data_IF_464623378909
#
_entry.id   IF_464623378909
#
_cell.length_a   1.000
_cell.length_b   1.000
_cell.length_c   1.000
_cell.angle_alpha   90.00
_cell.angle_beta   90.00
_cell.angle_gamma   90.00
#
_symmetry.space_group_name_H-M   'P 1'
#
loop_
_entity.id
_entity.type
_entity.pdbx_description
1 polymer ?
#
# COMPACT_ATOMS: atom_id res chain seq x y z
N UNK A 1 5.80 -42.87 64.75
CA UNK A 1 5.54 -41.74 65.53
C UNK A 1 5.91 -40.29 65.09
N UNK A 2 4.82 -39.89 63.63
CA UNK A 2 3.57 -39.37 63.70
C UNK A 2 3.01 -38.35 64.73
N UNK A 3 3.03 -37.20 64.46
CA UNK A 3 2.29 -36.24 64.12
C UNK A 3 2.65 -34.33 64.23
N UNK A 4 2.24 -33.93 63.72
CA UNK A 4 0.86 -33.74 62.91
C UNK A 4 1.09 -31.51 62.76
N UNK A 5 0.02 -31.70 61.28
CA UNK A 5 -0.20 -30.48 60.71
C UNK A 5 -1.03 -29.47 61.77
N UNK A 6 -0.53 -28.40 61.65
CA UNK A 6 -1.32 -27.20 61.73
C UNK A 6 -1.09 -25.42 60.71
N UNK A 7 -2.40 -25.24 60.23
CA UNK A 7 -2.59 -24.22 59.34
C UNK A 7 -3.37 -22.72 60.08
N UNK A 8 -2.35 -21.39 59.52
CA UNK A 8 -3.68 -20.83 59.94
C UNK A 8 -3.07 -19.30 58.90
N UNK A 9 -3.55 -18.96 58.14
CA UNK A 9 -4.14 -18.03 57.25
C UNK A 9 -4.16 -17.15 57.81
N UNK A 10 -3.31 -15.76 57.71
CA UNK A 10 -3.30 -14.12 58.18
C UNK A 10 -3.90 -13.37 57.16
N UNK A 11 -5.28 -12.81 56.62
CA UNK A 11 -5.33 -11.83 55.99
C UNK A 11 -5.05 -10.76 56.34
N UNK A 12 -5.24 -10.37 55.24
CA UNK A 12 -4.25 -8.36 55.72
C UNK A 12 -6.25 -7.43 55.37
N UNK A 13 -5.87 -6.34 56.03
CA UNK A 13 -7.19 -5.90 56.41
C UNK A 13 -6.99 -4.77 55.38
N UNK A 14 -8.15 -4.34 54.45
CA UNK A 14 -8.18 -3.21 53.17
C UNK A 14 -9.01 -1.74 54.86
N UNK A 15 -8.31 -0.70 54.63
CA UNK A 15 -8.66 0.56 55.03
C UNK A 15 -9.20 1.10 53.72
N UNK A 16 -11.04 1.90 54.13
CA UNK A 16 -11.85 2.20 53.39
C UNK A 16 -10.60 3.61 52.15
N UNK A 17 -11.68 3.94 50.83
CA UNK A 17 -10.46 5.15 50.38
C UNK A 17 -12.52 6.03 50.64
N UNK A 18 -11.82 7.44 51.48
CA UNK A 18 -12.67 8.53 51.45
C UNK A 18 -12.95 9.37 50.08
N UNK A 19 -13.84 9.68 49.65
CA UNK A 19 -14.23 10.48 48.26
C UNK A 19 -13.91 12.04 48.56
N UNK A 20 -13.00 12.79 48.54
CA UNK A 20 -13.70 14.35 48.38
C UNK A 20 -14.23 15.10 46.72
N UNK A 21 -15.14 15.75 47.08
CA UNK A 21 -16.40 16.22 46.75
C UNK A 21 -15.23 17.86 45.88
N UNK A 22 -15.99 18.56 44.77
CA UNK A 22 -15.21 19.20 44.09
C UNK A 22 -15.09 20.81 44.51
N UNK A 23 -13.94 21.78 43.74
CA UNK A 23 -13.47 22.72 44.36
C UNK A 23 -13.93 23.85 43.74
N UNK A 24 -13.97 24.72 45.12
CA UNK A 24 -15.08 26.17 44.68
C UNK A 24 -14.15 27.01 44.46
N UNK A 25 -14.13 27.53 43.57
CA UNK A 25 -13.30 29.23 42.93
C UNK A 25 -13.37 30.51 44.17
N UNK A 26 -12.34 30.68 44.54
CA UNK A 26 -12.07 32.06 45.52
C UNK A 26 -11.69 32.85 44.15
N UNK A 27 -12.44 34.34 44.18
CA UNK A 27 -12.53 35.35 43.46
C UNK A 27 -11.33 36.45 44.47
N UNK A 28 -10.26 37.06 43.71
CA UNK A 28 -9.34 37.97 44.72
C UNK A 28 -9.77 38.97 44.38
N UNK A 29 -9.80 40.64 45.56
CA UNK A 29 -9.79 41.85 45.25
C UNK A 29 -8.32 42.42 45.70
N UNK A 30 -8.33 43.78 45.27
CA UNK A 30 -6.79 44.23 45.14
C UNK A 30 -6.80 44.92 46.13
N UNK A 31 -5.30 44.55 46.96
CA UNK A 31 -4.78 45.79 47.83
C UNK A 31 -4.30 45.24 48.90
N UNK A 32 -3.10 44.49 48.81
CA UNK A 32 -2.19 44.48 50.20
C UNK A 32 -0.60 44.18 49.30
N UNK A 33 -0.04 44.81 49.49
CA UNK A 33 1.28 45.11 49.45
C UNK A 33 2.33 44.83 50.00
N UNK A 34 2.43 43.51 49.95
CA UNK A 34 3.84 42.77 51.01
C UNK A 34 4.88 42.68 49.86
N UNK A 35 6.12 42.49 50.48
CA UNK A 35 7.46 42.44 50.18
C UNK A 35 7.97 41.03 49.65
N UNK A 36 8.35 41.72 48.34
CA UNK A 36 9.04 40.58 47.65
C UNK A 36 10.01 39.47 48.33
N UNK A 37 10.04 39.27 49.46
CA UNK A 37 10.62 38.60 49.89
C UNK A 37 10.53 37.20 51.26
N UNK A 38 9.31 36.80 50.66
CA UNK A 38 8.29 35.60 51.88
C UNK A 38 7.85 34.95 50.30
N UNK A 39 8.98 34.20 49.47
CA UNK A 39 7.82 33.38 48.63
C UNK A 39 8.36 32.28 49.36
N UNK A 40 8.28 31.76 50.11
CA UNK A 40 9.01 30.60 50.76
C UNK A 40 7.60 29.61 49.96
N UNK A 41 8.12 28.63 49.45
CA UNK A 41 7.22 27.52 48.33
C UNK A 41 6.41 26.73 50.04
N UNK A 42 5.26 26.61 50.06
CA UNK A 42 4.49 26.23 50.87
C UNK A 42 4.06 25.24 50.05
N UNK A 43 4.44 23.70 50.23
CA UNK A 43 4.27 22.60 49.53
C UNK A 43 2.19 22.00 50.06
N UNK A 44 1.47 22.30 48.58
CA UNK A 44 0.15 21.90 48.96
C UNK A 44 0.44 20.62 50.05
N UNK A 45 -0.29 20.31 50.80
CA UNK A 45 -0.24 19.26 51.13
C UNK A 45 -1.55 18.50 50.65
N UNK A 46 -0.92 17.42 49.74
CA UNK A 46 -1.68 16.27 48.86
C UNK A 46 -1.03 16.29 47.90
N UNK A 47 -0.10 16.40 46.90
CA UNK A 47 0.64 15.91 45.71
C UNK A 47 1.89 15.19 46.31
N UNK A 48 1.54 14.35 46.63
CA UNK A 48 3.13 13.51 46.58
C UNK A 48 3.96 13.30 45.61
N UNK A 49 5.15 14.51 45.51
CA UNK A 49 6.18 14.03 44.87
C UNK A 49 7.28 13.19 45.38
N UNK A 50 7.05 11.84 44.27
CA UNK A 50 7.89 11.39 44.96
C UNK A 50 9.60 11.55 44.29
N UNK A 51 10.13 11.81 45.23
CA UNK A 51 11.78 12.32 44.94
C UNK A 51 12.60 11.46 46.00
N UNK A 52 13.27 10.29 45.23
CA UNK A 52 13.78 9.14 46.12
C UNK A 52 15.13 9.73 46.85
N UNK A 53 15.08 9.19 47.54
CA UNK A 53 15.99 9.73 48.63
C UNK A 53 17.23 8.79 49.02
N UNK A 54 17.46 7.61 48.33
CA UNK A 54 18.51 6.61 48.22
C UNK A 54 18.27 5.28 47.08
N UNK A 55 19.44 4.63 46.65
CA UNK A 55 18.94 4.20 45.17
C UNK A 55 18.76 2.53 45.46
N UNK A 56 17.98 2.60 46.75
CA UNK A 56 17.69 1.58 47.20
C UNK A 56 16.48 0.48 46.17
N UNK A 57 17.24 -0.65 44.87
CA UNK A 57 15.71 -1.46 44.70
C UNK A 57 14.73 -0.91 44.08
N UNK A 58 14.59 -0.51 42.89
CA UNK A 58 13.85 0.17 42.04
C UNK A 58 12.51 -1.76 41.50
N UNK A 59 11.75 -1.92 42.18
CA UNK A 59 10.81 -3.15 41.64
C UNK A 59 9.75 -2.64 40.66
N UNK A 60 10.06 -2.69 39.38
CA UNK A 60 9.72 -2.01 38.34
C UNK A 60 8.49 -3.22 38.37
N UNK A 61 7.09 -3.02 38.37
CA UNK A 61 6.10 -3.61 37.61
C UNK A 61 5.99 -4.68 36.19
N UNK A 62 5.36 -5.93 35.94
CA UNK A 62 5.37 -6.29 34.69
C UNK A 62 4.36 -5.22 33.75
N UNK A 63 3.09 -4.73 33.88
CA UNK A 63 2.74 -4.17 33.46
C UNK A 63 3.77 -2.84 33.13
N UNK A 64 4.44 -2.74 33.58
CA UNK A 64 5.27 -1.24 33.37
C UNK A 64 6.33 -1.63 32.20
N UNK A 65 6.37 -2.81 32.52
CA UNK A 65 8.18 -3.94 30.99
C UNK A 65 6.82 -3.95 30.26
N UNK A 66 6.03 -4.22 30.20
CA UNK A 66 5.15 -4.40 28.87
C UNK A 66 4.56 -3.37 28.20
N UNK A 67 4.53 -1.80 28.96
CA UNK A 67 4.04 -0.38 28.96
C UNK A 67 5.77 -0.09 27.93
N UNK A 68 6.59 -0.25 28.68
CA UNK A 68 8.22 0.42 28.02
C UNK A 68 8.26 -0.36 27.24
N UNK A 69 8.07 -2.01 26.89
CA UNK A 69 8.14 -2.92 25.69
C UNK A 69 7.84 -1.93 23.93
N UNK A 70 6.46 -2.11 24.51
CA UNK A 70 5.33 -0.94 23.59
C UNK A 70 5.75 -0.01 23.22
N UNK A 71 6.42 0.45 23.78
CA UNK A 71 6.88 2.35 23.60
C UNK A 71 8.09 2.17 22.91
N UNK A 72 9.00 1.12 22.93
CA UNK A 72 10.08 1.14 22.21
C UNK A 72 10.29 -0.01 21.16
N UNK A 73 8.86 -0.21 20.72
CA UNK A 73 8.42 -1.31 19.37
C UNK A 73 8.11 -0.42 18.97
N UNK A 74 7.28 0.32 19.12
CA UNK A 74 6.31 1.88 18.41
C UNK A 74 7.61 2.45 18.37
N UNK A 75 8.56 3.76 18.90
CA UNK A 75 9.44 4.26 18.54
C UNK A 75 10.07 3.83 16.97
N UNK A 76 10.92 2.21 17.45
CA UNK A 76 11.51 2.13 16.65
C UNK A 76 11.13 1.17 15.48
N UNK A 77 9.69 1.21 15.15
CA UNK A 77 8.95 0.87 14.21
C UNK A 77 8.98 1.57 12.85
N UNK A 78 8.51 2.88 13.27
CA UNK A 78 8.60 4.24 12.50
C UNK A 78 10.10 4.73 12.22
N UNK A 79 11.24 4.48 12.97
CA UNK A 79 12.38 4.52 12.32
C UNK A 79 13.00 3.54 11.33
N UNK A 80 12.28 2.50 11.46
CA UNK A 80 12.74 1.49 10.01
C UNK A 80 12.64 1.70 8.73
N UNK A 81 11.93 2.59 8.69
CA UNK A 81 11.39 3.06 7.16
C UNK A 81 12.83 3.91 6.68
N UNK A 82 13.50 4.70 7.46
CA UNK A 82 14.63 5.37 6.93
C UNK A 82 15.70 4.50 6.22
N UNK A 83 16.02 3.36 6.83
CA UNK A 83 17.87 2.72 6.81
C UNK A 83 16.80 1.69 5.60
N UNK A 84 15.37 1.06 5.82
CA UNK A 84 15.11 0.11 4.91
C UNK A 84 14.83 1.22 3.21
N UNK A 85 14.51 1.99 3.48
CA UNK A 85 14.21 3.56 2.23
C UNK A 85 15.82 3.58 1.71
N UNK A 86 16.97 4.34 2.33
CA UNK A 86 17.69 4.49 2.21
C UNK A 86 18.85 3.39 1.70
N UNK A 87 18.65 2.39 2.17
CA UNK A 87 19.38 0.73 1.71
C UNK A 87 18.69 0.07 -0.18
N UNK A 88 17.52 0.65 -0.35
CA UNK A 88 17.05 -0.04 -1.59
C UNK A 88 17.43 1.36 -2.81
N UNK A 89 17.19 2.86 -1.95
CA UNK A 89 17.00 4.20 -3.10
C UNK A 89 18.37 3.71 -3.78
N UNK A 90 19.29 3.47 -3.60
CA UNK A 90 20.59 3.35 -4.77
C UNK A 90 20.99 2.35 -5.52
N UNK A 91 20.09 1.48 -5.23
CA UNK A 91 19.32 0.12 -6.39
C UNK A 91 18.84 0.64 -7.53
N UNK A 92 17.62 1.23 -6.46
CA UNK A 92 16.28 1.66 -7.77
C UNK A 92 17.08 3.13 -8.39
N UNK A 93 18.14 4.04 -7.34
CA UNK A 93 18.22 5.00 -8.93
C UNK A 93 19.94 4.43 -9.69
N UNK A 94 20.05 3.08 -9.43
CA UNK A 94 21.13 2.60 -10.42
C UNK A 94 20.05 2.08 -11.88
N UNK A 95 19.27 1.36 -11.25
CA UNK A 95 18.15 0.65 -12.06
C UNK A 95 17.73 1.63 -13.39
N UNK A 96 17.54 3.21 -12.73
CA UNK A 96 16.69 4.11 -13.73
C UNK A 96 17.85 5.04 -14.32
N UNK A 97 19.27 4.49 -13.93
CA UNK A 97 20.19 5.46 -15.12
C UNK A 97 20.63 6.62 -14.08
N UNK A 98 20.28 7.26 -12.69
CA UNK A 98 21.01 7.81 -12.52
C UNK A 98 20.95 7.58 -10.82
N UNK A 99 21.97 7.99 -9.73
CA UNK A 99 22.76 7.17 -8.69
C UNK A 99 22.08 8.38 -7.90
N UNK A 100 22.55 9.80 -8.32
CA UNK A 100 22.40 10.73 -7.86
C UNK A 100 20.62 11.52 -7.51
N UNK A 101 19.91 11.15 -7.98
CA UNK A 101 18.23 11.45 -8.27
C UNK A 101 17.95 10.73 -6.84
N UNK A 102 18.67 9.89 -6.16
CA UNK A 102 17.69 9.08 -5.21
C UNK A 102 18.06 9.79 -3.60
N UNK A 103 18.99 11.16 -4.03
CA UNK A 103 19.77 11.20 -2.04
C UNK A 103 18.52 12.00 -1.42
N UNK A 104 17.61 13.40 -2.62
CA UNK A 104 16.61 14.28 -1.98
C UNK A 104 15.74 13.34 -1.06
N UNK A 105 15.61 12.47 -1.36
CA UNK A 105 14.31 11.51 -0.74
C UNK A 105 14.45 11.09 0.11
N UNK A 106 15.51 10.72 1.46
CA UNK A 106 16.38 10.28 2.60
C UNK A 106 15.92 12.05 3.17
N UNK A 107 16.20 12.88 2.58
CA UNK A 107 16.44 14.35 2.82
C UNK A 107 15.31 14.98 3.19
N UNK A 108 14.36 15.23 2.09
CA UNK A 108 13.03 15.12 2.34
C UNK A 108 11.97 14.25 3.25
N UNK A 109 12.66 12.89 3.66
CA UNK A 109 11.66 12.22 4.32
C UNK A 109 11.78 12.69 6.00
N UNK A 110 13.21 12.90 6.22
CA UNK A 110 13.96 13.01 7.26
C UNK A 110 13.43 14.79 7.97
N UNK A 111 13.43 15.80 6.86
CA UNK A 111 12.56 16.58 7.51
C UNK A 111 11.26 16.95 7.22
N UNK A 112 10.53 16.09 6.60
CA UNK A 112 9.00 15.91 7.27
C UNK A 112 8.98 15.18 8.57
N UNK A 113 10.16 14.30 8.73
CA UNK A 113 9.24 13.52 10.22
C UNK A 113 9.70 14.89 11.18
N UNK A 114 11.29 15.78 11.16
CA UNK A 114 11.29 16.36 12.36
C UNK A 114 10.25 17.52 12.44
N UNK A 115 9.36 18.03 11.54
CA UNK A 115 8.28 19.23 10.86
C UNK A 115 7.08 18.19 12.03
N UNK A 116 6.99 16.56 11.84
CA UNK A 116 5.91 15.59 12.10
C UNK A 116 5.85 16.14 13.86
N UNK A 117 7.71 15.94 14.45
CA UNK A 117 7.54 15.61 15.47
C UNK A 117 7.45 16.82 16.36
N UNK A 118 8.13 17.89 16.08
CA UNK A 118 7.74 19.38 16.34
C UNK A 118 6.01 20.01 16.66
N UNK A 119 5.18 19.16 15.45
CA UNK A 119 4.05 19.39 15.47
C UNK A 119 3.35 18.69 17.11
N UNK A 120 2.97 17.32 16.55
CA UNK A 120 2.75 16.17 16.93
C UNK A 120 3.19 16.18 18.76
N UNK A 121 4.58 16.36 18.98
CA UNK A 121 5.13 16.88 20.08
C UNK A 121 4.26 17.08 21.29
N UNK A 122 4.35 18.21 21.62
CA UNK A 122 3.60 19.44 22.52
C UNK A 122 1.73 18.47 22.49
N UNK A 123 1.12 18.62 21.13
CA UNK A 123 -0.44 18.04 21.10
C UNK A 123 -0.42 17.04 22.07
N UNK A 124 0.49 16.01 21.16
CA UNK A 124 0.07 14.55 22.07
C UNK A 124 0.38 14.44 23.77
N UNK A 125 0.49 15.73 24.32
CA UNK A 125 0.59 15.41 25.81
C UNK A 125 -1.14 15.88 26.01
N UNK A 126 -1.70 16.79 25.34
CA UNK A 126 -2.87 17.57 25.35
C UNK A 126 -3.99 16.43 25.58
N UNK A 127 -4.04 15.10 24.52
CA UNK A 127 -4.95 14.09 24.09
C UNK A 127 -4.47 12.71 24.45
N UNK A 128 -3.93 12.46 25.33
CA UNK A 128 -3.01 11.50 26.46
C UNK A 128 -2.30 10.77 25.70
N UNK A 129 -0.99 10.76 26.08
CA UNK A 129 0.39 10.23 25.19
C UNK A 129 0.08 9.12 24.65
N UNK A 130 -0.65 7.58 25.46
CA UNK A 130 -1.27 6.70 25.03
C UNK A 130 -1.88 6.46 23.24
N UNK A 131 -3.15 6.90 23.60
CA UNK A 131 -4.09 6.74 22.71
C UNK A 131 -3.47 7.53 21.50
N UNK A 132 -2.58 8.41 21.53
CA UNK A 132 -1.95 9.64 20.63
C UNK A 132 -0.92 8.50 19.34
N UNK A 133 -0.34 7.99 20.44
CA UNK A 133 1.11 7.00 20.19
C UNK A 133 0.40 5.66 18.89
N UNK A 134 -0.59 5.30 19.77
CA UNK A 134 -1.45 4.34 19.14
C UNK A 134 -1.91 4.59 17.91
N UNK A 135 -2.74 5.38 17.74
CA UNK A 135 -3.12 6.21 16.39
C UNK A 135 -2.43 6.77 15.44
N UNK A 136 -1.51 6.61 15.75
CA UNK A 136 0.15 7.22 14.60
C UNK A 136 0.96 5.61 14.42
N UNK A 137 1.23 4.92 14.77
CA UNK A 137 1.33 3.50 14.71
C UNK A 137 0.71 2.77 14.02
N UNK A 138 -0.83 3.00 13.90
CA UNK A 138 -2.05 2.22 12.89
C UNK A 138 -1.86 3.16 11.98
N UNK A 139 -2.08 4.42 11.68
CA UNK A 139 -1.33 5.19 10.34
C UNK A 139 -0.52 5.22 9.52
N UNK A 140 0.68 4.74 9.98
CA UNK A 140 2.20 4.31 9.80
C UNK A 140 1.79 2.96 8.88
N UNK A 141 1.42 2.07 9.90
CA UNK A 141 1.04 0.67 9.05
C UNK A 141 0.06 0.36 8.24
N UNK A 142 -0.48 1.34 8.48
CA UNK A 142 -1.85 1.47 6.81
C UNK A 142 -1.22 2.15 5.82
N UNK A 143 -0.66 3.15 6.03
CA UNK A 143 0.47 3.72 4.72
C UNK A 143 1.40 2.89 4.48
N UNK A 144 1.94 2.01 5.33
CA UNK A 144 2.57 1.13 4.87
C UNK A 144 1.98 -0.16 3.94
N UNK A 145 0.95 -0.22 4.09
CA UNK A 145 -0.12 -1.15 3.48
C UNK A 145 -0.39 -0.87 2.18
N UNK A 146 -0.78 0.39 2.35
CA UNK A 146 -0.88 1.01 1.01
C UNK A 146 -0.11 1.36 0.08
N UNK A 147 1.02 2.07 0.36
CA UNK A 147 2.46 1.99 -0.24
C UNK A 147 2.78 0.64 -0.59
N UNK A 148 2.68 -0.35 -0.41
CA UNK A 148 3.09 -2.08 -0.98
C UNK A 148 1.97 -2.52 -1.57
N UNK A 149 0.85 -1.49 -1.90
CA UNK A 149 -0.30 -2.02 -2.48
C UNK A 149 -0.28 -1.32 -3.69
N UNK A 150 0.72 -0.91 -4.05
CA UNK A 150 1.11 0.24 -5.20
C UNK A 150 1.89 -1.48 -6.96
N UNK A 151 2.09 -2.03 -6.09
CA UNK A 151 2.53 -3.39 -6.77
C UNK A 151 1.56 -4.31 -7.91
N UNK A 152 0.29 -4.45 -6.87
CA UNK A 152 -0.75 -5.45 -7.49
C UNK A 152 -0.63 -4.67 -8.81
N UNK A 153 -0.95 -3.90 -9.08
CA UNK A 153 -1.34 -3.06 -10.74
C UNK A 153 -0.11 -3.37 -11.84
N UNK A 154 0.99 -3.36 -11.39
CA UNK A 154 1.81 -3.85 -11.92
C UNK A 154 1.90 -5.28 -12.46
N UNK A 155 1.73 -6.17 -11.61
CA UNK A 155 2.01 -7.55 -11.45
C UNK A 155 0.32 -7.66 -12.42
N UNK A 156 -0.76 -7.26 -12.21
CA UNK A 156 -1.46 -7.42 -13.17
C UNK A 156 -1.34 -7.42 -14.69
N UNK A 157 -0.62 -6.22 -15.23
CA UNK A 157 -0.44 -5.75 -16.66
C UNK A 157 0.41 -6.58 -17.61
N UNK A 158 1.33 -6.94 -16.38
CA UNK A 158 2.72 -8.25 -16.62
C UNK A 158 1.94 -9.38 -16.92
N UNK A 159 0.94 -9.80 -16.37
CA UNK A 159 0.10 -10.89 -16.58
C UNK A 159 -0.79 -11.16 -17.81
N UNK A 160 -1.19 -9.67 -17.77
CA UNK A 160 -2.13 -9.37 -19.34
C UNK A 160 -1.38 -9.25 -20.56
N UNK A 161 0.48 -8.99 -20.25
CA UNK A 161 1.27 -9.00 -21.29
C UNK A 161 1.72 -10.68 -21.72
N UNK A 162 2.10 -10.99 -20.69
CA UNK A 162 2.50 -12.59 -20.88
C UNK A 162 1.24 -13.29 -21.69
N UNK A 163 0.14 -13.40 -21.00
CA UNK A 163 -1.07 -13.63 -21.53
C UNK A 163 -1.53 -13.49 -23.19
N UNK A 164 -1.64 -12.27 -23.65
CA UNK A 164 -1.35 -12.09 -25.03
C UNK A 164 -0.38 -12.44 -25.82
N UNK A 165 0.91 -12.32 -25.45
CA UNK A 165 2.05 -12.83 -26.30
C UNK A 165 2.02 -14.83 -26.11
N UNK A 166 1.65 -14.95 -25.47
CA UNK A 166 1.05 -16.80 -25.69
C UNK A 166 0.08 -17.20 -26.74
N UNK A 167 -0.77 -15.89 -26.80
CA UNK A 167 -2.22 -15.36 -27.68
C UNK A 167 -1.73 -15.15 -29.14
N UNK A 168 -0.87 -14.43 -29.44
CA UNK A 168 -0.28 -13.91 -30.67
C UNK A 168 0.52 -15.08 -30.99
N UNK A 169 1.55 -15.54 -30.32
CA UNK A 169 2.60 -16.86 -30.75
C UNK A 169 1.84 -17.87 -31.24
N UNK A 170 0.52 -18.15 -30.39
CA UNK A 170 -0.44 -19.51 -31.03
C UNK A 170 -1.21 -18.64 -32.09
N UNK A 171 -1.30 -17.74 -32.55
CA UNK A 171 -2.08 -17.15 -33.68
C UNK A 171 -0.73 -17.37 -34.42
N UNK A 172 0.04 -17.07 -34.88
CA UNK A 172 1.07 -17.09 -35.46
C UNK A 172 1.56 -18.35 -36.21
N UNK A 173 1.59 -19.20 -35.11
CA UNK A 173 1.80 -21.27 -35.15
C UNK A 173 0.73 -21.38 -36.00
N UNK A 174 -0.75 -20.93 -35.75
CA UNK A 174 -2.09 -21.44 -36.56
C UNK A 174 -1.95 -21.20 -37.78
N UNK A 175 -2.02 -19.78 -38.18
CA UNK A 175 -1.71 -18.89 -39.39
C UNK A 175 -1.29 -19.22 -40.31
N UNK A 176 0.54 -20.05 -39.82
CA UNK A 176 1.56 -20.64 -40.65
C UNK A 176 0.90 -21.64 -41.22
N UNK A 177 0.21 -22.78 -40.32
CA UNK A 177 -0.44 -23.88 -40.66
C UNK A 177 -2.17 -24.05 -41.56
N UNK A 178 -2.41 -23.03 -41.52
CA UNK A 178 -3.49 -22.65 -42.24
C UNK A 178 -2.95 -22.17 -43.98
N UNK A 179 -2.07 -21.00 -43.47
CA UNK A 179 -1.11 -21.05 -44.50
C UNK A 179 -0.08 -22.16 -45.55
N UNK A 180 0.42 -22.73 -44.98
CA UNK A 180 0.67 -23.94 -45.56
C UNK A 180 -0.35 -25.08 -46.34
N UNK A 181 -1.33 -25.58 -45.35
CA UNK A 181 -2.47 -26.11 -46.14
C UNK A 181 -3.35 -25.63 -47.18
N UNK A 182 -3.09 -24.58 -47.31
CA UNK A 182 -3.81 -23.64 -47.88
C UNK A 182 -3.19 -23.27 -49.05
N UNK A 183 -1.99 -23.44 -49.33
CA UNK A 183 -0.46 -23.29 -50.47
C UNK A 183 -1.07 -24.74 -50.77
N UNK A 184 -0.82 -25.97 -50.18
CA UNK A 184 -0.95 -27.29 -50.87
C UNK A 184 -2.00 -27.92 -51.47
N UNK A 185 -3.00 -26.96 -51.44
CA UNK A 185 -4.63 -26.95 -51.95
C UNK A 185 -4.25 -25.82 -53.50
N UNK A 186 -3.33 -24.75 -53.96
CA UNK A 186 -3.61 -24.47 -54.70
C UNK A 186 -3.95 -22.91 -54.20
N UNK A 187 -4.84 -22.81 -53.23
CA UNK A 187 -5.66 -21.57 -52.58
C UNK A 187 -4.63 -20.30 -52.72
N UNK A 188 -5.41 -19.17 -52.18
CA UNK A 188 -4.87 -17.71 -51.49
C UNK A 188 -4.94 -18.16 -50.46
N UNK A 189 -3.77 -18.26 -49.63
CA UNK A 189 -3.47 -18.21 -48.11
C UNK A 189 -3.96 -17.17 -47.55
N UNK A 190 -4.19 -16.02 -47.67
CA UNK A 190 -4.83 -15.23 -46.83
C UNK A 190 -6.24 -14.72 -46.47
N UNK A 191 -6.88 -15.33 -47.55
CA UNK A 191 -8.53 -15.90 -47.36
C UNK A 191 -8.62 -16.91 -46.89
N UNK A 192 -7.97 -18.44 -46.78
CA UNK A 192 -8.13 -19.12 -45.82
C UNK A 192 -7.70 -18.81 -44.34
N UNK A 193 -6.81 -18.05 -44.08
CA UNK A 193 -6.34 -17.58 -42.95
C UNK A 193 -7.40 -16.65 -42.31
N UNK A 194 -8.20 -15.58 -43.05
CA UNK A 194 -9.18 -14.55 -42.48
C UNK A 194 -10.44 -15.50 -42.37
N UNK A 195 -10.32 -16.50 -43.37
CA UNK A 195 -11.86 -17.14 -42.99
C UNK A 195 -11.57 -18.25 -41.69
N UNK A 196 -10.73 -18.55 -41.42
CA UNK A 196 -10.68 -19.80 -40.59
C UNK A 196 -10.05 -19.30 -38.87
N UNK A 197 -9.52 -18.10 -39.06
CA UNK A 197 -8.50 -17.64 -37.96
C UNK A 197 -9.10 -16.27 -37.84
N UNK A 198 -9.75 -15.87 -38.62
CA UNK A 198 -9.89 -13.82 -38.47
C UNK A 198 -10.71 -13.46 -37.11
N UNK A 199 -11.42 -14.61 -36.09
CA UNK A 199 -11.91 -14.19 -34.89
C UNK A 199 -10.50 -14.22 -33.82
N UNK A 200 -9.60 -15.14 -34.24
CA UNK A 200 -8.24 -15.00 -33.39
C UNK A 200 -7.49 -13.65 -33.45
N UNK A 201 -7.23 -13.49 -34.55
CA UNK A 201 -6.13 -12.17 -35.26
C UNK A 201 -7.11 -10.78 -34.57
N UNK A 202 -8.75 -11.01 -34.47
CA UNK A 202 -9.15 -9.76 -34.09
C UNK A 202 -9.40 -9.96 -32.51
N UNK A 203 -9.18 -10.86 -31.74
CA UNK A 203 -8.79 -11.17 -30.13
C UNK A 203 -7.28 -10.48 -29.82
N UNK A 204 -6.08 -10.69 -30.55
CA UNK A 204 -4.91 -10.15 -30.43
C UNK A 204 -5.06 -8.97 -30.59
N UNK A 205 -5.62 -8.16 -31.88
CA UNK A 205 -5.45 -6.66 -32.15
C UNK A 205 -6.48 -6.02 -31.31
N UNK A 206 -7.85 -6.19 -30.67
CA UNK A 206 -8.39 -5.26 -29.76
C UNK A 206 -7.62 -5.49 -28.49
N UNK A 207 -6.79 -7.00 -28.17
CA UNK A 207 -7.01 -6.54 -26.47
C UNK A 207 -5.75 -6.01 -26.66
N UNK A 208 -4.65 -6.49 -27.88
CA UNK A 208 -3.35 -5.45 -27.34
C UNK A 208 -3.34 -3.88 -27.11
N UNK A 209 -4.40 -3.45 -27.06
CA UNK A 209 -3.85 -1.72 -26.93
C UNK A 209 -4.37 -1.40 -25.75
N UNK A 210 -5.48 -2.42 -24.92
CA UNK A 210 -5.73 -1.86 -23.66
C UNK A 210 -4.96 -1.95 -22.36
N UNK A 211 -4.00 -2.85 -22.50
CA UNK A 211 -2.67 -3.10 -21.58
C UNK A 211 -1.84 -2.04 -21.46
N UNK A 212 -1.65 -1.86 -22.67
CA UNK A 212 -0.46 -0.17 -22.89
C UNK A 212 -1.05 0.63 -22.46
N UNK A 213 -2.62 0.94 -22.46
CA UNK A 213 -2.88 2.52 -22.53
C UNK A 213 -3.15 2.33 -20.74
N UNK A 214 -3.75 0.92 -20.70
CA UNK A 214 -4.15 0.78 -18.84
C UNK A 214 -2.77 1.01 -18.27
N UNK A 215 -1.53 0.70 -18.40
CA UNK A 215 0.18 1.20 -18.38
C UNK A 215 0.46 1.99 -18.33
N UNK A 216 0.43 3.40 -19.23
CA UNK A 216 0.43 4.88 -19.24
C UNK A 216 -0.35 5.33 -18.44
N UNK A 217 -1.70 4.95 -18.66
CA UNK A 217 -2.91 5.65 -17.56
C UNK A 217 -2.28 5.67 -16.06
N UNK A 218 -1.96 4.42 -15.29
CA UNK A 218 -1.56 4.62 -14.05
C UNK A 218 -0.24 4.96 -14.16
N UNK A 219 1.02 4.95 -15.28
CA UNK A 219 2.14 5.38 -14.85
C UNK A 219 1.78 6.78 -14.50
N UNK A 220 1.19 7.73 -15.71
CA UNK A 220 0.92 9.22 -15.14
C UNK A 220 -0.03 9.89 -13.61
N UNK A 221 -0.78 8.40 -13.38
CA UNK A 221 -1.54 8.78 -12.39
C UNK A 221 -0.64 8.96 -10.98
N UNK A 222 0.41 8.32 -11.02
CA UNK A 222 1.60 8.15 -10.50
C UNK A 222 2.29 8.49 -10.22
N UNK A 223 2.79 9.66 -11.36
CA UNK A 223 3.85 10.53 -11.30
C UNK A 223 2.58 11.94 -11.40
N UNK A 224 1.47 11.76 -11.09
CA UNK A 224 0.88 12.90 -10.84
C UNK A 224 0.56 14.12 -12.07
N UNK A 225 0.91 14.94 -11.56
CA UNK A 225 0.96 16.58 -12.23
C UNK A 225 2.45 16.11 -13.26
N UNK A 226 3.28 15.96 -12.99
CA UNK A 226 4.75 15.49 -13.47
C UNK A 226 4.25 14.62 -14.68
N UNK A 227 3.83 13.74 -14.38
CA UNK A 227 3.31 12.69 -15.37
C UNK A 227 2.42 12.85 -16.39
N UNK A 228 1.42 13.62 -16.59
CA UNK A 228 0.56 14.56 -17.37
C UNK A 228 1.24 15.33 -18.35
N UNK A 229 2.42 15.98 -17.65
CA UNK A 229 3.52 16.82 -18.80
C UNK A 229 4.39 15.97 -19.12
N UNK A 230 5.23 16.67 -20.39
CA UNK A 230 5.59 16.07 -21.48
C UNK A 230 7.19 16.13 -21.57
N UNK A 231 7.40 16.28 -20.03
CA UNK A 231 8.82 15.92 -19.50
C UNK A 231 9.00 14.41 -19.60
N UNK A 232 7.69 13.63 -19.18
CA UNK A 232 7.97 12.11 -18.89
C UNK A 232 7.19 11.49 -20.09
N UNK A 233 7.58 10.51 -20.95
CA UNK A 233 7.46 9.97 -22.29
C UNK A 233 5.58 9.79 -21.57
N UNK A 234 5.09 9.27 -20.94
CA UNK A 234 4.09 8.58 -20.44
C UNK A 234 2.59 9.53 -20.86
N UNK A 235 2.37 10.84 -21.40
CA UNK A 235 1.41 11.22 -21.94
C UNK A 235 1.64 10.45 -23.60
N UNK A 236 2.51 10.76 -24.26
CA UNK A 236 2.66 10.64 -25.45
C UNK A 236 2.28 9.09 -25.68
N UNK A 237 2.82 8.22 -24.99
CA UNK A 237 2.67 6.52 -25.15
C UNK A 237 0.88 6.17 -25.26
N UNK A 238 0.18 7.24 -24.26
CA UNK A 238 -1.24 7.03 -23.98
C UNK A 238 -1.69 7.17 -25.10
N UNK A 239 -1.82 8.43 -25.71
CA UNK A 239 -1.91 9.49 -27.43
C UNK A 239 -1.78 8.42 -28.10
N UNK A 240 -0.56 8.02 -28.06
CA UNK A 240 -0.39 6.76 -29.48
C UNK A 240 -1.47 5.51 -29.51
N UNK A 241 -1.51 5.26 -28.22
CA UNK A 241 -1.72 3.67 -28.48
C UNK A 241 -3.57 4.03 -27.95
N UNK A 242 -3.62 5.20 -27.89
CA UNK A 242 -5.28 5.64 -27.62
C UNK A 242 -6.00 5.27 -28.87
N UNK A 243 -5.22 5.79 -29.99
CA UNK A 243 -5.46 6.17 -31.45
C UNK A 243 -5.71 4.58 -31.54
N UNK A 244 -4.80 3.74 -31.67
CA UNK A 244 -5.24 2.33 -32.35
C UNK A 244 -6.07 1.21 -31.41
N UNK A 245 -6.87 1.74 -31.01
CA UNK A 245 -8.14 1.38 -30.58
C UNK A 245 -9.18 1.30 -31.44
N UNK A 246 -9.11 2.84 -33.04
CA UNK A 246 -10.02 3.04 -33.58
C UNK A 246 -9.25 2.57 -34.85
N UNK A 247 -8.15 3.12 -35.21
CA UNK A 247 -6.96 3.00 -36.20
C UNK A 247 -7.30 1.15 -36.60
N UNK A 248 -7.01 0.20 -37.95
CA UNK A 248 -7.18 -0.66 -38.12
C UNK A 248 -8.06 -1.09 -37.54
N UNK A 249 -9.09 -1.32 -37.68
CA UNK A 249 -10.31 -1.64 -37.41
C UNK A 249 -10.44 -1.25 -35.53
N UNK A 250 -11.67 -0.56 -35.37
CA UNK A 250 -12.41 -0.20 -34.33
C UNK A 250 -12.56 -1.71 -33.30
N UNK A 251 -12.22 -1.57 -31.76
CA UNK A 251 -12.29 -2.42 -31.07
C UNK A 251 -13.49 -2.98 -31.14
N UNK A 252 -14.82 -2.34 -31.83
CA UNK A 252 -16.44 -2.94 -31.44
C UNK A 252 -16.29 -3.70 -33.03
N UNK A 253 -15.47 -3.06 -33.80
CA UNK A 253 -15.23 -4.28 -34.86
C UNK A 253 -15.18 -5.37 -34.90
N UNK A 254 -13.79 -5.33 -34.15
CA UNK A 254 -12.97 -6.38 -33.51
C UNK A 254 -14.04 -7.37 -32.83
N UNK A 255 -14.60 -6.94 -31.72
CA UNK A 255 -15.54 -7.75 -30.84
C UNK A 255 -16.59 -8.14 -31.90
N UNK A 256 -17.43 -7.56 -32.58
CA UNK A 256 -18.30 -7.92 -33.51
C UNK A 256 -17.63 -9.42 -34.15
N UNK A 257 -16.94 -9.40 -34.65
CA UNK A 257 -16.12 -10.24 -35.75
C UNK A 257 -15.91 -11.49 -34.70
N UNK A 258 -15.31 -11.86 -33.12
CA UNK A 258 -15.12 -12.37 -32.48
C UNK A 258 -16.64 -13.42 -32.04
N UNK A 259 -17.37 -12.03 -32.10
CA UNK A 259 -19.12 -12.46 -31.77
C UNK A 259 -19.63 -13.51 -32.42
N UNK A 260 -19.28 -13.21 -33.82
CA UNK A 260 -19.86 -13.98 -35.17
C UNK A 260 -19.53 -15.28 -35.46
N UNK A 261 -18.00 -15.69 -34.39
CA UNK A 261 -17.69 -16.97 -34.65
C UNK A 261 -17.90 -17.67 -33.49
N UNK A 262 -17.89 -16.57 -32.06
CA UNK A 262 -18.62 -17.74 -31.04
C UNK A 262 -19.78 -17.92 -30.81
N UNK A 263 -21.15 -17.00 -31.35
CA UNK A 263 -22.03 -17.57 -32.02
C UNK A 263 -22.80 -18.12 -32.75
N UNK A 264 -21.87 -18.82 -33.71
CA UNK A 264 -21.83 -19.41 -35.09
C UNK A 264 -23.06 -18.43 -36.11
N UNK A 265 -22.78 -16.99 -36.00
CA UNK A 265 -23.06 -16.11 -37.18
C UNK A 265 -22.20 -16.36 -38.26
N UNK A 266 -20.86 -16.67 -38.20
CA UNK A 266 -19.96 -16.88 -39.11
C UNK A 266 -19.01 -18.39 -38.73
N UNK A 267 -19.15 -19.04 -40.02
CA UNK A 267 -18.58 -20.73 -40.02
C UNK A 267 -16.75 -20.30 -40.18
N UNK A 268 -15.99 -20.82 -39.59
CA UNK A 268 -14.82 -20.61 -39.65
C UNK A 268 -14.53 -21.74 -40.76
N UNK A 269 -15.14 -21.66 -41.94
CA UNK A 269 -15.22 -22.98 -43.29
C UNK A 269 -15.07 -24.04 -42.78
N UNK A 270 -14.91 -24.72 -41.75
CA UNK A 270 -15.57 -25.96 -40.92
C UNK A 270 -16.59 -26.43 -41.09
N UNK A 271 -17.45 -27.61 -42.05
CA UNK A 271 -18.57 -28.31 -42.18
C UNK A 271 -18.95 -28.25 -40.80
N UNK A 272 -20.26 -27.76 -40.74
CA UNK A 272 -21.01 -27.97 -39.44
C UNK A 272 -21.05 -29.50 -38.64
N UNK A 273 -20.41 -30.32 -39.22
CA UNK A 273 -20.46 -31.54 -38.64
C UNK A 273 -18.69 -32.21 -37.78
N UNK A 274 -18.17 -31.63 -38.74
CA UNK A 274 -17.27 -31.68 -37.69
C UNK A 274 -16.48 -31.38 -36.58
N UNK A 275 -17.08 -29.93 -35.85
CA UNK A 275 -17.06 -29.23 -34.85
C UNK A 275 -17.41 -30.30 -33.59
N UNK A 276 -18.27 -31.04 -34.01
CA UNK A 276 -18.97 -32.15 -32.73
C UNK A 276 -17.92 -32.90 -32.52
N UNK A 277 -17.19 -33.45 -33.38
CA UNK A 277 -16.34 -34.53 -32.83
C UNK A 277 -14.95 -33.73 -32.13
N UNK A 278 -14.42 -32.81 -32.04
CA UNK A 278 -13.69 -32.19 -31.33
C UNK A 278 -13.61 -31.59 -30.03
N UNK A 279 -14.81 -30.75 -29.56
CA UNK A 279 -15.45 -30.77 -28.09
C UNK A 279 -15.77 -31.88 -27.41
N UNK A 280 -15.46 -33.41 -27.52
CA UNK A 280 -15.56 -34.33 -26.68
C UNK A 280 -14.06 -35.00 -26.58
N UNK A 281 -13.21 -34.34 -25.80
CA UNK A 281 -12.12 -34.75 -25.24
C UNK A 281 -12.04 -33.87 -23.66
#
# INVERSE_FOLDING_TARGET
>A
MTTAANSSHNAFPLSHAEKTDPVEHVEKTPGDSTTLEELHYVPSAGTKHFQPETDVEYVVTFKTWVVIFMLTVTGSVCYWLVPALSGIENQIAAELGDVTKGTWITAVYNLGAVVAFLVCGPNSDLFGRRWFIVFGNILVVVGGIVGGSIQWPLVDISTQVEMLRLLILRTAVEMDQVAATAQAEGKAPWMAIERQLGHKIGMCNYYANRPVCEAADRAIQIHGGGGYSRHYPFEHIWRHFRRYRITEGSEEMQIRKVAAYLFGYKTTGLKRGETSQKTKL
#
